data_IF_403619941261
#
_entry.id   IF_403619941261
#
_cell.length_a   1.000
_cell.length_b   1.000
_cell.length_c   1.000
_cell.angle_alpha   90.00
_cell.angle_beta   90.00
_cell.angle_gamma   90.00
#
_symmetry.space_group_name_H-M   'P 1'
#
loop_
_entity.id
_entity.type
_entity.pdbx_description
1 polymer ?
#
# COMPACT_ATOMS: atom_id res chain seq x y z
N UNK A 1 -75.73 61.35 -2.31
CA UNK A 1 -75.89 60.95 -0.88
C UNK A 1 -75.35 60.54 0.06
N UNK A 2 -75.15 61.37 0.93
CA UNK A 2 -74.44 61.11 2.06
C UNK A 2 -73.94 60.06 3.12
N UNK A 3 -72.75 59.21 3.67
CA UNK A 3 -72.51 59.38 4.93
C UNK A 3 -70.68 59.21 5.27
N UNK A 4 -70.47 60.03 5.95
CA UNK A 4 -69.79 59.91 7.21
C UNK A 4 -68.38 58.87 6.82
N UNK A 5 -67.03 59.61 7.28
CA UNK A 5 -66.10 60.47 8.20
C UNK A 5 -65.55 58.89 9.45
N UNK A 6 -64.11 59.37 9.35
CA UNK A 6 -63.31 59.18 10.56
C UNK A 6 -61.94 58.14 10.09
N UNK A 7 -61.11 58.68 9.94
CA UNK A 7 -60.17 59.13 10.61
C UNK A 7 -58.99 57.59 11.13
N UNK A 8 -57.41 58.08 10.55
CA UNK A 8 -56.33 57.44 10.74
C UNK A 8 -56.10 56.67 11.84
N UNK A 9 -55.21 55.47 11.78
CA UNK A 9 -54.08 55.08 12.40
C UNK A 9 -53.33 54.04 11.44
N UNK A 10 -51.99 54.37 11.12
CA UNK A 10 -51.01 53.47 10.48
C UNK A 10 -50.84 52.19 11.03
N UNK A 11 -50.57 51.19 9.88
CA UNK A 11 -50.14 49.54 10.01
C UNK A 11 -49.56 49.01 10.05
N UNK A 12 -48.55 48.18 10.65
CA UNK A 12 -47.21 47.56 10.45
C UNK A 12 -47.58 46.51 10.09
N UNK A 13 -46.98 45.61 9.26
CA UNK A 13 -46.98 44.75 8.00
C UNK A 13 -46.34 43.10 9.18
N UNK A 14 -47.75 42.08 9.77
CA UNK A 14 -47.64 40.78 9.19
C UNK A 14 -47.98 40.67 8.78
N UNK A 15 -47.62 39.42 8.19
CA UNK A 15 -48.68 38.33 7.27
C UNK A 15 -48.21 36.59 7.21
N UNK A 16 -48.72 36.18 7.58
CA UNK A 16 -47.99 34.51 7.86
C UNK A 16 -47.83 33.90 6.77
N UNK A 17 -47.15 32.95 6.75
CA UNK A 17 -46.88 31.93 5.68
C UNK A 17 -47.63 30.82 5.51
N UNK A 18 -48.35 30.47 4.53
CA UNK A 18 -49.15 29.36 4.21
C UNK A 18 -47.92 28.23 3.66
N UNK A 19 -48.54 27.08 4.09
CA UNK A 19 -48.12 25.50 3.79
C UNK A 19 -48.32 25.43 2.24
N UNK A 20 -47.32 25.07 1.39
CA UNK A 20 -47.11 23.68 0.47
C UNK A 20 -46.16 23.25 0.47
N UNK A 21 -46.91 21.55 0.32
CA UNK A 21 -46.40 20.34 0.11
C UNK A 21 -45.13 19.98 -0.53
N UNK A 22 -43.74 20.63 -0.29
CA UNK A 22 -42.94 20.16 -1.18
C UNK A 22 -42.22 18.83 -0.10
N UNK A 23 -42.28 17.75 -1.07
CA UNK A 23 -41.55 16.85 -0.95
C UNK A 23 -40.45 16.74 -0.51
N UNK A 24 -39.87 16.37 1.12
CA UNK A 24 -38.72 16.05 1.51
C UNK A 24 -37.60 15.27 0.87
N UNK A 25 -36.96 15.59 -0.34
CA UNK A 25 -35.66 14.68 -0.75
C UNK A 25 -34.89 14.76 0.34
N UNK A 26 -35.03 13.66 1.17
CA UNK A 26 -33.80 13.35 2.06
C UNK A 26 -32.69 13.68 1.32
N UNK A 27 -31.57 13.80 2.59
CA UNK A 27 -30.18 14.76 1.74
C UNK A 27 -29.54 13.15 2.01
N UNK A 28 -29.42 12.92 0.67
CA UNK A 28 -28.22 11.76 0.20
C UNK A 28 -27.42 11.36 1.34
N UNK A 29 -27.70 10.34 1.94
CA UNK A 29 -26.65 9.91 3.45
C UNK A 29 -25.19 10.89 2.66
N UNK A 30 -24.53 11.32 3.76
CA UNK A 30 -23.58 11.70 3.75
C UNK A 30 -22.50 10.64 3.26
N UNK A 31 -21.69 10.76 2.14
CA UNK A 31 -21.00 9.75 1.81
C UNK A 31 -20.02 9.41 2.96
N UNK A 32 -19.77 9.07 3.70
CA UNK A 32 -18.20 8.42 4.71
C UNK A 32 -17.42 9.25 3.60
N UNK A 33 -16.78 10.21 4.45
CA UNK A 33 -15.13 10.58 3.83
C UNK A 33 -14.45 9.27 3.25
N UNK A 34 -14.48 9.29 2.35
CA UNK A 34 -13.66 7.68 1.79
C UNK A 34 -12.14 8.16 1.62
N UNK A 35 -11.79 6.93 2.89
CA UNK A 35 -10.10 6.85 3.44
C UNK A 35 -9.43 7.09 1.83
N UNK A 36 -8.12 8.40 1.72
CA UNK A 36 -7.82 8.50 0.96
C UNK A 36 -6.34 7.11 0.95
N UNK A 37 -5.97 7.30 -0.47
CA UNK A 37 -5.36 5.90 -0.75
C UNK A 37 -4.15 6.69 -1.66
N UNK A 38 -2.77 5.87 -1.28
CA UNK A 38 -1.79 6.96 -1.76
C UNK A 38 -1.18 5.81 -2.54
N UNK A 39 -1.18 6.04 -3.98
CA UNK A 39 -0.42 5.18 -4.85
C UNK A 39 0.88 4.81 -4.83
N UNK A 40 1.57 3.95 -5.44
CA UNK A 40 2.77 3.96 -5.64
C UNK A 40 3.27 2.89 -6.47
N UNK A 41 4.76 2.76 -7.40
CA UNK A 41 5.07 1.71 -7.73
C UNK A 41 6.73 1.31 -7.50
N UNK A 42 6.54 0.14 -8.48
CA UNK A 42 7.77 -0.60 -8.67
C UNK A 42 7.93 -0.37 -9.90
N UNK A 43 9.29 -0.15 -10.46
CA UNK A 43 9.73 -0.23 -11.90
C UNK A 43 10.97 -0.05 -12.27
N UNK A 44 11.83 -1.17 -13.08
CA UNK A 44 13.10 -1.49 -12.79
C UNK A 44 14.11 -1.03 -14.02
N UNK A 45 13.18 -0.37 -14.58
CA UNK A 45 13.78 0.38 -16.27
C UNK A 45 14.91 0.96 -15.39
N UNK A 46 16.10 0.61 -16.03
CA UNK A 46 17.35 1.80 -15.87
C UNK A 46 17.12 3.00 -16.32
N UNK A 47 17.71 3.82 -15.03
CA UNK A 47 17.13 5.46 -15.80
C UNK A 47 16.35 6.01 -16.09
N UNK A 48 14.86 5.42 -15.91
CA UNK A 48 13.39 6.28 -15.95
C UNK A 48 13.26 7.43 -15.90
N UNK A 49 13.32 8.25 -16.77
CA UNK A 49 12.99 9.90 -16.59
C UNK A 49 11.94 10.28 -15.71
N UNK A 50 12.03 11.22 -14.48
CA UNK A 50 10.77 11.65 -14.11
C UNK A 50 9.23 11.76 -14.64
N UNK A 51 9.86 12.13 -15.90
CA UNK A 51 8.24 12.22 -16.89
C UNK A 51 7.82 10.91 -17.10
N UNK A 52 8.32 9.78 -17.12
CA UNK A 52 7.34 8.71 -17.06
C UNK A 52 6.44 8.55 -16.09
N UNK A 53 6.77 9.40 -14.75
CA UNK A 53 5.95 9.02 -13.66
C UNK A 53 5.01 10.77 -13.37
N UNK A 54 5.39 11.97 -14.34
CA UNK A 54 4.21 13.06 -15.07
C UNK A 54 3.15 12.94 -15.51
N UNK A 55 3.82 11.78 -16.39
CA UNK A 55 2.86 11.80 -17.92
C UNK A 55 1.61 10.31 -17.39
N UNK A 56 1.85 10.21 -16.50
CA UNK A 56 0.59 9.50 -15.62
C UNK A 56 -0.72 10.42 -15.09
N UNK A 57 -0.16 11.77 -15.06
CA UNK A 57 -1.30 12.64 -14.24
C UNK A 57 -1.67 12.60 -13.36
N UNK A 58 -0.80 11.73 -12.25
CA UNK A 58 -0.84 12.39 -10.57
C UNK A 58 0.51 11.64 -10.47
N UNK A 59 1.42 12.33 -9.81
CA UNK A 59 2.47 11.37 -9.26
C UNK A 59 2.72 10.10 -7.88
N UNK A 60 3.54 9.05 -8.12
CA UNK A 60 3.00 8.23 -7.05
C UNK A 60 3.64 8.93 -5.67
N UNK A 61 2.79 8.34 -4.65
CA UNK A 61 3.27 8.83 -3.43
C UNK A 61 4.56 7.92 -3.10
N UNK A 62 4.64 6.89 -3.18
CA UNK A 62 6.01 6.14 -3.43
C UNK A 62 6.48 5.27 -4.39
N UNK A 63 7.97 5.38 -4.27
CA UNK A 63 8.85 4.56 -5.45
C UNK A 63 9.05 3.46 -5.00
N UNK A 64 9.12 2.31 -5.33
CA UNK A 64 10.30 1.20 -4.73
C UNK A 64 11.11 0.35 -5.33
N UNK A 65 12.00 0.10 -4.59
CA UNK A 65 13.12 -0.97 -5.30
C UNK A 65 13.38 -1.91 -3.95
N UNK A 66 13.98 -3.11 -4.89
CA UNK A 66 14.15 -4.40 -4.37
C UNK A 66 16.27 -4.36 -3.54
N UNK A 67 16.80 -4.82 -2.69
CA UNK A 67 17.80 -4.74 -2.70
C UNK A 67 18.41 -6.17 -1.72
N UNK A 68 19.23 -6.89 -2.02
CA UNK A 68 19.55 -7.80 -1.60
C UNK A 68 20.40 -7.46 0.08
N UNK A 69 21.34 -7.73 0.83
CA UNK A 69 22.09 -7.59 1.91
C UNK A 69 23.43 -6.84 1.05
N UNK A 70 23.88 -5.19 1.47
CA UNK A 70 24.41 -4.53 0.60
C UNK A 70 23.98 -3.20 1.09
N UNK A 71 24.48 -2.23 0.04
CA UNK A 71 25.56 -0.56 0.76
C UNK A 71 23.58 -0.26 0.97
N UNK A 72 23.48 1.04 1.95
CA UNK A 72 22.45 1.06 2.08
C UNK A 72 22.14 2.49 0.79
N UNK A 73 21.01 2.10 -0.10
CA UNK A 73 21.21 3.02 -1.38
C UNK A 73 20.34 4.27 -1.32
N UNK A 74 21.34 4.68 -0.97
CA UNK A 74 21.49 6.51 -0.58
C UNK A 74 20.71 7.25 -1.96
N UNK A 75 21.86 6.84 -2.86
CA UNK A 75 20.99 7.48 -4.41
C UNK A 75 19.52 7.52 -5.08
N UNK A 76 19.17 6.36 -4.77
CA UNK A 76 17.90 5.94 -4.80
C UNK A 76 17.17 6.76 -3.71
N UNK A 77 17.25 6.74 -2.66
CA UNK A 77 16.58 7.05 -1.43
C UNK A 77 16.52 8.61 -2.16
N UNK A 78 17.58 9.29 -2.22
CA UNK A 78 18.16 11.17 -2.64
C UNK A 78 17.27 11.23 -3.89
N UNK A 79 16.87 10.85 -4.57
CA UNK A 79 16.41 10.97 -6.12
C UNK A 79 14.84 10.67 -6.03
N UNK A 80 14.27 9.48 -5.45
CA UNK A 80 13.11 9.58 -5.40
C UNK A 80 12.67 10.31 -4.01
N UNK A 81 13.30 11.04 -3.27
CA UNK A 81 12.62 12.04 -1.89
C UNK A 81 12.83 13.28 -3.14
N UNK A 82 13.98 13.48 -4.41
CA UNK A 82 13.90 14.84 -4.52
C UNK A 82 13.03 14.92 -6.21
N UNK A 83 12.10 13.64 -6.57
CA UNK A 83 10.80 13.18 -7.40
C UNK A 83 9.40 13.47 -6.13
N UNK A 84 9.71 13.91 -5.03
CA UNK A 84 8.88 13.99 -4.00
C UNK A 84 8.21 12.78 -3.96
N UNK A 85 8.51 11.59 -3.72
CA UNK A 85 7.96 10.77 -3.83
C UNK A 85 8.73 10.02 -2.24
N UNK A 86 8.15 9.03 -1.51
CA UNK A 86 8.78 8.34 -0.14
C UNK A 86 9.98 6.66 -0.79
N UNK A 87 10.73 6.69 -0.70
CA UNK A 87 11.39 5.78 -0.95
C UNK A 87 10.73 4.59 -0.62
N UNK A 88 10.68 3.41 -1.04
CA UNK A 88 10.18 1.84 -0.33
C UNK A 88 10.85 1.18 -0.63
N UNK A 89 12.06 0.75 -0.06
CA UNK A 89 13.45 -0.38 0.18
C UNK A 89 12.51 -1.89 0.66
N UNK A 90 12.93 -2.41 -0.46
CA UNK A 90 12.32 -3.59 0.08
C UNK A 90 13.76 -4.46 0.21
N UNK A 91 13.91 -5.21 1.50
CA UNK A 91 15.42 -5.06 2.08
C UNK A 91 15.16 -7.03 1.70
N UNK A 92 15.89 -7.71 1.36
CA UNK A 92 16.17 -9.19 1.40
C UNK A 92 16.95 -9.93 1.92
N UNK A 93 17.37 -10.20 2.49
CA UNK A 93 18.18 -11.23 3.59
C UNK A 93 18.31 -12.60 2.99
N UNK A 94 19.10 -12.77 1.86
CA UNK A 94 19.32 -13.71 0.64
C UNK A 94 20.51 -15.05 1.39
N UNK A 95 20.30 -15.08 2.50
CA UNK A 95 21.17 -16.13 3.94
C UNK A 95 20.63 -16.71 4.52
N UNK A 96 21.53 -17.53 5.26
CA UNK A 96 20.79 -18.18 6.46
C UNK A 96 20.33 -16.74 7.60
N UNK A 97 18.97 -16.59 8.22
CA UNK A 97 18.86 -15.49 8.49
C UNK A 97 18.94 -15.76 9.91
N UNK A 98 19.63 -17.02 10.65
CA UNK A 98 19.64 -17.36 11.98
C UNK A 98 21.24 -16.99 12.29
N UNK A 99 22.01 -16.73 11.02
CA UNK A 99 23.45 -15.69 11.25
C UNK A 99 23.18 -14.42 11.54
N UNK A 100 22.15 -13.92 11.36
CA UNK A 100 21.83 -12.63 11.62
C UNK A 100 21.87 -12.43 13.17
N UNK A 101 21.02 -13.52 14.42
CA UNK A 101 20.96 -13.39 15.63
C UNK A 101 22.20 -13.71 16.36
N UNK A 102 23.46 -14.39 15.84
CA UNK A 102 25.17 -14.75 16.44
C UNK A 102 25.43 -13.61 15.79
N UNK A 103 25.12 -12.25 15.38
CA UNK A 103 26.10 -11.03 15.48
C UNK A 103 26.90 -10.98 14.17
N UNK A 104 26.65 -12.39 13.48
CA UNK A 104 27.45 -12.14 12.13
C UNK A 104 27.50 -11.03 11.27
N UNK A 105 26.45 -10.22 11.14
CA UNK A 105 25.72 -8.97 10.34
C UNK A 105 25.79 -7.79 10.97
N UNK A 106 26.08 -7.81 12.67
CA UNK A 106 25.77 -6.60 13.36
C UNK A 106 26.15 -5.33 12.56
N UNK A 107 27.82 -5.48 12.51
CA UNK A 107 28.45 -4.51 12.04
C UNK A 107 27.76 -3.73 10.29
N UNK A 108 27.28 -4.68 9.74
CA UNK A 108 26.87 -4.50 8.66
C UNK A 108 25.36 -3.85 9.01
N UNK A 109 24.70 -4.02 9.95
CA UNK A 109 23.20 -3.51 9.94
C UNK A 109 23.45 -2.26 11.18
N UNK A 110 24.46 -1.92 11.57
CA UNK A 110 24.80 -0.91 12.30
C UNK A 110 25.33 0.63 11.22
N UNK A 111 25.92 0.16 9.96
CA UNK A 111 26.49 0.54 9.00
C UNK A 111 25.15 1.10 8.34
N UNK A 112 24.14 -0.03 7.96
CA UNK A 112 22.59 0.51 7.16
C UNK A 112 21.98 1.43 7.99
N UNK A 113 22.25 1.20 9.04
CA UNK A 113 20.95 1.88 9.88
C UNK A 113 21.85 3.49 10.42
N UNK A 114 22.79 3.55 10.23
CA UNK A 114 24.04 5.08 10.49
C UNK A 114 23.22 5.52 9.23
N UNK A 115 23.79 4.94 7.68
CA UNK A 115 23.75 5.28 6.52
C UNK A 115 21.93 5.86 6.15
N UNK A 116 20.95 5.60 6.86
CA UNK A 116 19.40 6.08 7.19
C UNK A 116 19.51 7.08 7.90
N UNK A 117 20.79 6.99 8.89
CA UNK A 117 20.57 8.31 9.99
C UNK A 117 21.02 9.68 9.13
N UNK A 118 21.75 9.39 7.97
CA UNK A 118 22.52 10.54 6.95
C UNK A 118 21.31 10.25 6.19
N UNK A 119 20.56 9.76 5.82
CA UNK A 119 19.81 10.20 4.21
C UNK A 119 19.20 11.15 5.30
N UNK A 120 18.61 10.74 6.79
CA UNK A 120 17.66 11.73 7.17
C UNK A 120 15.97 12.29 6.98
N UNK A 121 15.62 11.15 6.04
CA UNK A 121 13.99 11.55 5.78
C UNK A 121 13.61 10.44 5.77
N UNK A 122 12.52 10.09 6.21
CA UNK A 122 11.31 9.34 6.40
C UNK A 122 11.49 7.87 4.94
N UNK A 123 11.64 6.89 4.80
CA UNK A 123 11.31 5.64 3.88
C UNK A 123 10.59 4.50 4.36
N UNK A 124 9.75 3.84 3.73
CA UNK A 124 9.25 2.64 4.05
C UNK A 124 10.47 1.69 3.90
N UNK A 125 10.40 0.53 4.96
CA UNK A 125 11.91 -0.42 4.74
C UNK A 125 10.57 -2.04 4.88
N UNK A 126 10.81 -2.44 4.22
CA UNK A 126 9.83 -3.89 4.23
C UNK A 126 11.08 -4.98 4.39
N UNK A 127 11.32 -5.34 5.38
CA UNK A 127 12.48 -6.73 5.29
C UNK A 127 11.91 -7.91 5.58
N UNK A 128 12.52 -8.87 4.59
CA UNK A 128 12.04 -9.97 5.02
C UNK A 128 10.79 -10.03 4.45
N UNK A 129 10.07 -9.65 3.49
CA UNK A 129 8.52 -9.84 2.90
C UNK A 129 8.30 -11.58 2.13
N UNK A 130 7.26 -11.64 1.88
CA UNK A 130 6.21 -12.87 1.54
C UNK A 130 7.17 -13.77 2.69
N UNK A 131 7.60 -13.62 3.28
CA UNK A 131 7.98 -14.72 4.19
C UNK A 131 7.21 -16.45 4.72
N UNK A 132 5.76 -16.20 4.51
CA UNK A 132 4.71 -17.17 4.65
C UNK A 132 4.45 -17.99 3.42
N UNK A 133 5.32 -17.32 2.33
CA UNK A 133 5.63 -17.76 0.72
C UNK A 133 6.76 -19.23 1.33
N UNK A 134 7.31 -20.08 -0.23
CA UNK A 134 7.97 -21.24 0.08
C UNK A 134 9.38 -21.05 -0.82
N UNK A 135 9.74 -19.71 -1.41
CA UNK A 135 10.26 -19.24 -2.12
C UNK A 135 11.64 -18.26 -2.05
N UNK A 136 11.43 -18.03 -0.68
CA UNK A 136 12.81 -16.75 -0.29
C UNK A 136 13.80 -17.81 1.00
N UNK A 137 15.01 -17.63 1.15
CA UNK A 137 15.66 -18.59 2.29
C UNK A 137 15.45 -17.52 3.52
N UNK A 138 14.42 -16.81 3.70
CA UNK A 138 13.87 -16.63 4.98
C UNK A 138 12.74 -17.35 5.46
N UNK A 139 12.35 -17.96 4.48
CA UNK A 139 10.50 -18.92 4.67
C UNK A 139 11.16 -20.53 4.58
N UNK A 140 12.10 -20.94 3.32
CA UNK A 140 12.80 -22.21 3.18
C UNK A 140 14.22 -22.08 2.78
N UNK A 141 15.02 -22.28 4.29
CA UNK A 141 16.56 -22.41 3.49
C UNK A 141 17.31 -23.86 3.41
N UNK A 142 18.29 -24.56 2.52
CA UNK A 142 18.61 -25.40 2.14
C UNK A 142 17.51 -26.81 2.48
N UNK A 143 16.48 -26.34 2.07
CA UNK A 143 15.24 -27.38 1.79
C UNK A 143 14.26 -27.57 3.25
N UNK A 144 14.68 -26.64 4.21
CA UNK A 144 13.95 -26.93 5.61
C UNK A 144 12.92 -25.71 5.66
N UNK A 145 12.11 -25.42 6.58
CA UNK A 145 11.56 -24.70 6.68
C UNK A 145 12.03 -23.92 7.67
N UNK A 146 11.83 -22.85 7.92
CA UNK A 146 12.62 -21.65 8.43
C UNK A 146 11.29 -21.35 9.77
N UNK A 147 11.20 -21.90 10.82
CA UNK A 147 10.29 -21.55 11.93
C UNK A 147 9.62 -19.82 11.88
N UNK A 148 8.61 -19.67 12.07
CA UNK A 148 7.40 -18.31 12.23
C UNK A 148 8.31 -17.18 13.35
N UNK A 149 8.65 -18.74 14.49
CA UNK A 149 9.41 -17.62 15.28
C UNK A 149 10.53 -17.50 15.41
N UNK A 150 11.42 -17.82 14.41
CA UNK A 150 12.92 -17.80 14.13
C UNK A 150 12.63 -16.19 13.25
N UNK A 151 11.62 -16.29 12.22
CA UNK A 151 11.66 -14.88 11.42
C UNK A 151 11.32 -14.02 12.32
N UNK A 152 10.33 -13.67 13.47
CA UNK A 152 10.06 -12.88 14.57
C UNK A 152 10.86 -12.36 15.15
N UNK A 153 11.84 -13.41 15.69
CA UNK A 153 13.46 -12.59 16.46
C UNK A 153 14.07 -12.30 15.42
N UNK A 154 14.11 -12.49 14.42
CA UNK A 154 15.30 -11.98 12.91
C UNK A 154 14.91 -10.35 12.94
N UNK A 155 13.33 -10.78 12.37
CA UNK A 155 12.74 -9.71 12.13
C UNK A 155 13.22 -8.27 13.61
N UNK A 156 13.06 -8.80 14.97
CA UNK A 156 12.82 -7.70 16.06
C UNK A 156 14.41 -7.04 15.94
N UNK A 157 15.41 -8.37 16.05
CA UNK A 157 16.79 -8.27 16.10
C UNK A 157 17.35 -7.03 14.90
N UNK A 158 17.26 -6.90 13.74
CA UNK A 158 17.03 -6.01 12.66
C UNK A 158 16.90 -4.68 12.96
N UNK A 159 15.05 -4.98 13.30
CA UNK A 159 14.39 -3.76 13.77
C UNK A 159 15.48 -2.88 14.85
N UNK A 160 16.29 -3.76 15.92
CA UNK A 160 16.44 -2.69 17.05
C UNK A 160 18.00 -2.73 16.69
N UNK A 161 18.94 -3.38 15.77
CA UNK A 161 19.82 -2.81 15.82
C UNK A 161 20.30 -1.72 14.60
N UNK A 162 18.97 -1.59 13.65
CA UNK A 162 18.59 -0.77 12.90
C UNK A 162 18.47 0.87 13.58
N UNK A 163 17.63 0.74 14.80
CA UNK A 163 17.05 1.62 15.26
C UNK A 163 18.37 2.27 15.96
N UNK A 164 19.04 1.48 16.85
CA UNK A 164 19.73 1.79 18.02
C UNK A 164 21.56 2.56 17.19
N UNK A 165 21.31 2.25 15.70
CA UNK A 165 22.04 2.98 15.08
C UNK A 165 21.50 4.41 14.87
N UNK A 166 20.69 4.77 14.91
CA UNK A 166 19.91 6.17 14.37
C UNK A 166 19.11 5.81 13.38
N UNK A 167 19.09 4.64 12.59
CA UNK A 167 17.74 4.45 11.36
C UNK A 167 16.12 4.93 11.89
N UNK A 168 15.92 5.82 12.93
CA UNK A 168 14.77 5.88 13.93
C UNK A 168 13.89 6.72 12.99
N UNK A 169 14.11 6.79 11.62
CA UNK A 169 13.01 7.63 10.65
C UNK A 169 12.60 6.35 9.38
N UNK A 170 12.90 5.01 9.67
CA UNK A 170 12.96 3.94 9.35
C UNK A 170 11.07 3.39 9.49
N UNK A 171 9.83 3.58 8.81
CA UNK A 171 8.69 3.36 8.65
C UNK A 171 8.81 1.57 8.43
N UNK A 172 8.81 0.62 9.34
CA UNK A 172 8.75 -0.75 8.87
C UNK A 172 7.65 -1.38 8.46
N UNK A 173 7.73 -1.66 7.33
CA UNK A 173 6.52 -2.53 6.74
C UNK A 173 6.69 -4.02 6.92
N UNK A 174 5.75 -4.65 7.71
CA UNK A 174 5.42 -6.43 7.95
C UNK A 174 4.68 -7.19 6.80
N UNK A 175 5.26 -7.61 5.42
CA UNK A 175 4.26 -7.63 4.52
C UNK A 175 4.49 -9.29 4.40
N UNK A 176 3.19 -10.05 4.56
CA UNK A 176 2.76 -11.34 3.98
C UNK A 176 2.55 -11.11 2.32
N UNK A 177 2.76 -12.52 1.77
CA UNK A 177 2.20 -13.10 0.37
C UNK A 177 0.78 -13.03 1.16
N UNK A 178 -0.36 -13.10 -0.01
CA UNK A 178 -1.72 -12.86 -0.37
C UNK A 178 -2.23 -14.62 0.06
N UNK A 179 -1.38 -15.37 0.09
CA UNK A 179 -1.58 -16.53 0.04
C UNK A 179 -0.20 -17.62 1.11
N UNK A 180 -0.14 -18.56 1.62
CA UNK A 180 0.89 -19.36 1.95
C UNK A 180 1.66 -20.40 0.78
N UNK A 181 3.28 -20.13 0.58
CA UNK A 181 3.83 -21.07 -0.03
C UNK A 181 3.15 -22.36 0.28
N UNK A 182 3.13 -23.53 -1.15
CA UNK A 182 2.53 -24.80 -0.68
C UNK A 182 3.68 -25.40 0.67
N UNK A 183 4.89 -25.28 0.68
CA UNK A 183 5.57 -26.32 1.47
C UNK A 183 5.93 -25.05 2.79
N UNK A 184 5.04 -24.20 3.15
CA UNK A 184 4.82 -23.17 4.07
C UNK A 184 3.85 -23.45 5.05
N UNK A 185 3.21 -24.31 6.07
CA UNK A 185 1.91 -24.67 6.40
C UNK A 185 1.60 -23.63 7.60
N UNK A 186 2.69 -22.49 8.28
CA UNK A 186 2.56 -21.99 9.10
C UNK A 186 1.41 -20.72 9.26
N UNK A 187 1.17 -20.38 10.37
CA UNK A 187 -0.29 -19.03 9.83
C UNK A 187 0.49 -18.06 9.85
N UNK A 188 0.03 -16.99 9.34
CA UNK A 188 0.61 -15.77 8.62
C UNK A 188 0.60 -15.03 9.85
N UNK A 189 -0.16 -15.24 10.89
CA UNK A 189 -0.05 -14.24 12.10
C UNK A 189 0.64 -14.97 12.94
N UNK A 190 1.85 -16.13 13.01
CA UNK A 190 2.79 -16.53 13.49
C UNK A 190 3.52 -15.43 13.51
N UNK A 191 4.02 -14.61 12.61
CA UNK A 191 5.03 -14.17 11.96
C UNK A 191 4.68 -12.82 12.62
N UNK A 192 4.27 -12.34 13.33
CA UNK A 192 3.89 -10.64 13.93
C UNK A 192 5.01 -10.42 14.40
N UNK A 193 5.95 -9.57 14.69
CA UNK A 193 6.75 -9.29 15.49
C UNK A 193 5.82 -8.58 16.79
N UNK A 194 4.83 -8.10 16.92
CA UNK A 194 4.43 -7.36 17.88
C UNK A 194 4.48 -5.86 16.91
N UNK A 195 3.28 -4.99 17.80
CA UNK A 195 2.87 -3.70 17.34
C UNK A 195 4.18 -2.53 17.14
N UNK A 196 5.15 -2.99 18.01
CA UNK A 196 6.38 -1.98 18.43
C UNK A 196 7.68 -2.03 17.46
N UNK A 197 6.68 -3.26 16.16
CA UNK A 197 8.19 -3.28 15.50
C UNK A 197 7.38 -3.05 13.91
N UNK A 198 6.29 -2.57 13.92
CA UNK A 198 5.51 -3.14 12.57
C UNK A 198 4.71 -1.16 12.27
N UNK A 199 5.08 -0.20 11.94
CA UNK A 199 4.62 0.67 11.48
C UNK A 199 3.06 0.58 10.64
N UNK A 200 3.62 -0.49 9.48
CA UNK A 200 2.34 -0.96 8.24
C UNK A 200 2.52 -2.32 7.95
N UNK A 201 1.49 -3.04 8.14
CA UNK A 201 0.97 -4.29 7.35
C UNK A 201 0.72 -4.13 5.99
N UNK A 202 1.49 -4.32 4.98
CA UNK A 202 1.61 -5.41 4.05
C UNK A 202 0.69 -6.22 3.48
N UNK A 203 0.16 -6.40 2.03
CA UNK A 203 -0.15 -7.55 1.29
C UNK A 203 0.31 -7.51 0.20
N UNK A 204 1.15 -8.67 -0.29
CA UNK A 204 1.70 -8.76 -1.79
C UNK A 204 0.81 -9.54 -2.39
N UNK A 205 0.34 -9.65 -3.71
CA UNK A 205 -0.76 -10.43 -4.38
C UNK A 205 -1.03 -10.26 -6.03
N UNK A 206 -1.06 -11.36 -6.51
CA UNK A 206 -1.09 -11.15 -7.86
C UNK A 206 -2.11 -11.94 -8.79
N UNK A 207 -2.95 -11.23 -9.55
CA UNK A 207 -3.65 -12.15 -11.02
C UNK A 207 -2.66 -12.63 -11.82
N UNK A 208 -2.14 -13.76 -11.14
CA UNK A 208 -1.22 -14.78 -12.73
C UNK A 208 -2.14 -15.24 -13.74
N UNK A 209 -3.82 -15.37 -13.93
CA UNK A 209 -4.30 -15.40 -15.19
C UNK A 209 -3.73 -16.96 -15.50
N UNK A 210 -3.74 -17.01 -16.96
CA UNK A 210 -2.65 -18.31 -16.93
C UNK A 210 -1.48 -18.31 -17.94
N UNK A 211 -0.83 -17.39 -16.91
CA UNK A 211 0.61 -17.20 -17.46
C UNK A 211 1.37 -18.41 -16.71
N UNK A 212 1.30 -19.35 -15.75
CA UNK A 212 1.99 -20.15 -15.19
C UNK A 212 1.26 -21.50 -15.42
N UNK A 213 1.50 -22.72 -15.12
CA UNK A 213 0.73 -23.78 -14.45
C UNK A 213 0.50 -23.56 -13.23
N UNK A 214 -1.04 -24.27 -13.39
CA UNK A 214 -1.72 -24.23 -11.87
C UNK A 214 -2.46 -22.88 -11.04
N UNK A 215 -2.17 -21.82 -12.15
CA UNK A 215 -2.90 -20.76 -11.63
C UNK A 215 -3.80 -20.21 -12.85
N UNK A 216 -4.94 -19.56 -12.25
CA UNK A 216 -6.11 -19.55 -12.51
C UNK A 216 -6.26 -17.79 -12.58
N UNK A 217 -7.18 -16.63 -13.37
CA UNK A 217 -7.58 -15.85 -13.34
C UNK A 217 -7.94 -15.87 -12.07
N UNK A 218 -7.92 -14.56 -11.02
CA UNK A 218 -8.94 -14.29 -10.17
C UNK A 218 -9.17 -12.42 -10.34
N UNK A 219 -10.26 -12.36 -9.83
CA UNK A 219 -10.88 -11.09 -9.44
C UNK A 219 -9.45 -10.18 -8.33
N UNK A 220 -9.65 -8.77 -7.98
CA UNK A 220 -8.96 -8.14 -7.42
C UNK A 220 -9.28 -8.45 -5.40
N UNK A 221 -10.58 -8.61 -5.67
CA UNK A 221 -11.03 -8.87 -4.31
C UNK A 221 -11.08 -11.00 -4.63
N UNK A 222 -10.63 -11.18 -5.09
CA UNK A 222 -10.48 -12.73 -5.02
C UNK A 222 -9.03 -13.21 -4.86
N UNK A 223 -8.10 -12.23 -5.35
CA UNK A 223 -6.77 -12.51 -4.78
C UNK A 223 -6.51 -11.71 -2.96
N UNK A 224 -7.15 -11.08 -2.56
CA UNK A 224 -6.95 -10.36 -1.73
C UNK A 224 -7.65 -10.36 -0.35
N UNK A 225 -9.18 -10.39 -0.97
CA UNK A 225 -10.40 -10.49 0.28
C UNK A 225 -9.87 -11.14 1.61
N UNK A 226 -9.15 -12.49 1.13
CA UNK A 226 -9.29 -13.69 2.59
C UNK A 226 -8.38 -13.10 3.42
N UNK A 227 -6.99 -12.62 3.05
CA UNK A 227 -5.71 -12.09 4.14
C UNK A 227 -6.16 -10.68 4.33
N UNK A 228 -6.36 -10.12 4.04
CA UNK A 228 -7.18 -8.54 4.27
C UNK A 228 -8.19 -8.47 5.54
N UNK A 229 -9.29 -9.54 5.19
CA UNK A 229 -10.09 -10.09 6.52
C UNK A 229 -9.41 -10.43 7.52
N UNK A 230 -8.15 -11.42 7.89
CA UNK A 230 -7.69 -12.20 8.53
C UNK A 230 -7.16 -10.87 9.33
N UNK A 231 -5.86 -9.97 8.48
CA UNK A 231 -5.12 -9.06 9.37
C UNK A 231 -6.45 -7.88 9.84
N UNK A 232 -7.28 -7.39 9.32
CA UNK A 232 -8.00 -6.38 9.47
C UNK A 232 -8.94 -6.96 10.94
N UNK A 233 -9.07 -8.44 10.96
CA UNK A 233 -9.62 -8.42 12.10
C UNK A 233 -8.73 -8.78 13.19
N UNK A 234 -7.19 -8.83 13.16
CA UNK A 234 -6.28 -9.31 14.04
C UNK A 234 -5.52 -7.88 14.58
N UNK A 235 -5.46 -7.30 13.53
CA UNK A 235 -4.78 -5.50 13.65
C UNK A 235 -5.40 -4.72 13.42
N UNK A 236 -6.31 -4.32 14.02
CA UNK A 236 -7.34 -3.15 13.88
C UNK A 236 -7.04 -1.85 13.41
N UNK A 237 -6.02 -1.76 14.44
CA UNK A 237 -5.27 -0.35 14.83
C UNK A 237 -3.90 0.01 13.83
N UNK A 238 -3.57 -0.72 12.86
CA UNK A 238 -2.38 -0.76 11.60
C UNK A 238 -3.22 -0.46 10.34
N UNK A 239 -2.50 1.20 9.89
CA UNK A 239 -2.88 0.65 8.36
C UNK A 239 -2.37 0.03 7.71
N UNK A 240 -3.01 -0.43 6.52
CA UNK A 240 -3.28 -1.50 5.65
C UNK A 240 -2.68 -0.88 4.46
N UNK A 241 -1.71 -1.30 3.78
CA UNK A 241 -1.11 -1.38 2.56
C UNK A 241 -1.27 -2.68 1.53
N UNK A 242 -1.03 -2.65 0.11
CA UNK A 242 -0.60 -3.61 -0.63
C UNK A 242 0.79 -3.17 -1.07
N UNK A 243 1.49 -4.22 -0.83
CA UNK A 243 3.05 -4.07 -1.10
C UNK A 243 3.48 -3.95 -2.29
N UNK A 244 2.88 -5.02 -2.87
CA UNK A 244 3.08 -5.59 -4.11
C UNK A 244 1.52 -6.05 -4.86
N UNK A 245 0.76 -5.40 -6.09
CA UNK A 245 0.35 -5.77 -7.22
C UNK A 245 0.58 -5.89 -8.41
N UNK A 246 -0.51 -7.06 -8.80
CA UNK A 246 -0.36 -7.08 -10.67
C UNK A 246 -0.82 -7.97 -11.67
N UNK A 247 -1.36 -7.82 -12.64
CA UNK A 247 -2.55 -8.52 -13.62
C UNK A 247 -1.75 -8.89 -14.64
N UNK A 248 -1.93 -10.21 -15.00
CA UNK A 248 -1.79 -10.70 -16.11
C UNK A 248 -2.81 -10.32 -17.01
N UNK A 249 -2.16 -10.00 -18.95
CA UNK A 249 -2.70 -10.11 -19.71
C UNK A 249 -3.10 -11.36 -19.98
N UNK A 250 -2.86 -12.47 -19.85
CA UNK A 250 -3.60 -13.82 -20.36
C UNK A 250 -4.66 -14.29 -19.14
N UNK A 251 -5.70 -15.47 -19.63
CA UNK A 251 -6.67 -15.85 -18.83
C UNK A 251 -7.45 -14.46 -18.00
N UNK A 252 -8.00 -13.80 -19.04
CA UNK A 252 -9.23 -13.08 -18.58
C UNK A 252 -8.69 -11.77 -19.21
N UNK A 253 -9.38 -10.47 -19.06
CA UNK A 253 -9.39 -9.01 -19.26
C UNK A 253 -8.81 -8.05 -18.17
N UNK A 254 -7.69 -7.62 -18.53
CA UNK A 254 -6.76 -6.78 -17.57
C UNK A 254 -7.35 -5.67 -17.42
N UNK A 255 -8.07 -4.95 -18.44
CA UNK A 255 -8.73 -3.76 -18.60
C UNK A 255 -9.68 -3.77 -17.67
N UNK A 256 -10.53 -4.74 -17.65
CA UNK A 256 -11.43 -5.00 -16.79
C UNK A 256 -11.60 -5.06 -15.11
N UNK A 257 -9.84 -6.15 -15.14
CA UNK A 257 -9.41 -5.70 -14.16
C UNK A 257 -9.16 -4.65 -12.78
N UNK A 258 -7.96 -4.01 -13.82
CA UNK A 258 -7.99 -2.74 -13.43
C UNK A 258 -9.19 -2.08 -12.95
N UNK A 259 -9.71 -1.85 -13.27
CA UNK A 259 -10.97 -0.81 -13.39
C UNK A 259 -12.06 -1.75 -12.20
N UNK A 260 -12.39 -2.99 -11.75
CA UNK A 260 -12.38 -3.59 -11.18
C UNK A 260 -11.91 -3.30 -9.63
N UNK A 261 -10.36 -3.61 -9.37
CA UNK A 261 -9.41 -2.86 -8.41
C UNK A 261 -10.50 -1.44 -8.21
N UNK A 262 -9.74 -0.82 -9.00
CA UNK A 262 -10.34 0.92 -8.32
C UNK A 262 -12.30 1.11 -7.76
N UNK A 263 -12.62 0.23 -8.21
CA UNK A 263 -14.10 0.01 -8.25
C UNK A 263 -14.34 -0.03 -6.76
N UNK A 264 -13.63 -1.59 -6.20
CA UNK A 264 -13.82 -2.31 -5.00
C UNK A 264 -12.74 -1.72 -3.95
N UNK A 265 -11.70 -1.15 -4.44
CA UNK A 265 -10.52 -0.90 -3.22
C UNK A 265 -11.18 0.19 -2.25
N UNK A 266 -12.08 1.14 -2.52
CA UNK A 266 -12.71 2.15 -1.57
C UNK A 266 -14.10 1.44 -0.88
N UNK A 267 -14.37 0.98 -0.93
CA UNK A 267 -16.13 -0.35 -0.81
C UNK A 267 -15.89 -1.50 -0.16
N UNK A 268 -15.15 -2.42 -0.90
CA UNK A 268 -14.32 -3.82 0.33
C UNK A 268 -13.05 -3.62 1.15
N UNK A 269 -11.99 -2.67 1.07
CA UNK A 269 -11.23 -2.68 1.39
C UNK A 269 -10.41 -0.80 2.26
N UNK A 270 -11.38 -0.97 2.84
CA UNK A 270 -11.82 0.68 3.68
C UNK A 270 -10.14 0.98 4.32
N UNK A 271 -9.25 -0.42 5.37
CA UNK A 271 -8.72 0.24 6.00
C UNK A 271 -6.86 0.06 4.79
N UNK A 272 -6.83 0.01 3.77
CA UNK A 272 -6.14 -0.32 2.52
C UNK A 272 -5.93 1.30 2.64
N UNK A 273 -4.34 2.25 2.61
CA UNK A 273 -4.33 2.97 2.74
C UNK A 273 -3.34 3.56 1.57
N UNK A 274 -2.77 2.35 1.22
CA UNK A 274 -1.51 2.32 0.05
C UNK A 274 -1.28 1.26 -1.08
N UNK A 275 -1.01 1.35 -2.18
CA UNK A 275 -0.78 0.35 -3.00
C UNK A 275 0.79 0.48 -3.89
N UNK A 276 0.69 -0.68 -3.87
CA UNK A 276 2.32 -0.43 -5.17
C UNK A 276 1.86 -1.60 -6.32
N UNK A 277 1.69 -0.49 -7.49
CA UNK A 277 1.64 -1.39 -8.60
C UNK A 277 3.35 -2.12 -9.26
N UNK A 278 3.31 -3.28 -9.41
CA UNK A 278 4.33 -4.14 -9.66
C UNK A 278 4.87 -3.83 -11.18
N UNK A 279 4.99 -2.87 -11.60
CA UNK A 279 5.50 -2.25 -13.19
C UNK A 279 6.67 -3.01 -13.97
N UNK A 280 6.61 -4.06 -13.97
CA UNK A 280 7.83 -5.09 -14.73
C UNK A 280 7.49 -6.06 -15.82
N UNK A 281 8.05 -6.54 -16.83
CA UNK A 281 7.94 -7.47 -17.76
C UNK A 281 8.86 -8.63 -17.01
N UNK A 282 8.31 -9.49 -16.24
CA UNK A 282 8.95 -10.88 -15.65
C UNK A 282 8.58 -12.28 -15.55
N UNK A 283 8.13 -12.79 -14.93
CA UNK A 283 7.48 -14.09 -14.90
C UNK A 283 6.38 -14.06 -15.95
N UNK A 284 5.38 -12.76 -16.01
CA UNK A 284 5.04 -12.58 -16.85
C UNK A 284 5.18 -11.06 -17.01
N UNK A 285 4.25 -10.21 -18.09
CA UNK A 285 4.18 -9.16 -18.21
C UNK A 285 3.22 -7.94 -17.15
N UNK A 286 3.45 -8.00 -16.32
CA UNK A 286 3.12 -7.16 -15.41
C UNK A 286 2.23 -5.87 -15.13
N UNK A 287 2.88 -5.03 -16.36
CA UNK A 287 2.76 -3.53 -16.26
C UNK A 287 1.73 -3.18 -17.06
N UNK A 288 0.89 -1.90 -16.07
CA UNK A 288 -0.14 -1.67 -16.90
C UNK A 288 0.04 -1.07 -18.17
N UNK A 289 1.25 -0.31 -18.43
CA UNK A 289 0.75 -0.35 -20.04
C UNK A 289 1.67 -0.79 -20.82
N UNK A 290 0.92 -2.14 -20.84
CA UNK A 290 1.45 -2.86 -21.86
C UNK A 290 0.69 -2.91 -23.21
N UNK A 291 -0.99 -1.76 -22.98
CA UNK A 291 -1.54 -1.60 -24.16
C UNK A 291 -1.99 -0.22 -23.75
N UNK A 292 -2.51 0.51 -25.30
CA UNK A 292 -3.03 1.90 -24.51
C UNK A 292 -4.45 1.91 -23.60
N UNK A 293 -5.35 0.86 -23.73
CA UNK A 293 -6.43 0.83 -23.20
C UNK A 293 -6.22 0.22 -21.59
N UNK A 294 -5.39 -0.35 -21.25
CA UNK A 294 -4.80 -0.87 -19.90
C UNK A 294 -3.67 0.78 -19.25
N UNK A 295 -3.05 0.98 -19.96
CA UNK A 295 -2.59 2.56 -19.76
C UNK A 295 -3.75 3.53 -19.11
N UNK A 296 -4.71 3.91 -19.96
CA UNK A 296 -5.72 4.32 -19.88
C UNK A 296 -6.98 4.23 -18.79
N UNK A 297 -6.89 2.75 -18.57
CA UNK A 297 -8.02 2.16 -17.24
C UNK A 297 -7.16 2.80 -15.85
N UNK A 298 -5.48 2.59 -15.68
CA UNK A 298 -5.00 3.12 -14.95
C UNK A 298 -4.63 4.10 -14.32
N UNK A 299 -4.67 4.92 -15.20
CA UNK A 299 -4.79 6.70 -15.51
C UNK A 299 -5.94 6.87 -14.90
N UNK A 300 -7.05 6.55 -15.50
CA UNK A 300 -8.06 6.72 -15.13
C UNK A 300 -8.82 6.41 -13.69
N UNK A 301 -8.32 5.45 -13.17
CA UNK A 301 -8.07 4.97 -12.13
C UNK A 301 -7.35 5.48 -10.90
N UNK A 302 -6.27 6.04 -11.24
CA UNK A 302 -5.42 6.85 -10.24
C UNK A 302 -5.73 7.98 -10.39
N UNK A 303 -6.84 8.56 -11.17
CA UNK A 303 -7.37 9.43 -11.03
C UNK A 303 -8.69 10.38 -10.13
N UNK A 304 -9.15 8.87 -10.07
CA UNK A 304 -10.12 8.95 -9.07
C UNK A 304 -10.11 9.66 -7.78
N UNK A 305 -10.86 10.66 -7.11
CA UNK A 305 -10.95 11.61 -5.96
C UNK A 305 -10.09 10.65 -4.64
N UNK A 306 -10.50 9.67 -4.12
CA UNK A 306 -10.35 8.87 -3.02
C UNK A 306 -8.63 8.42 -3.46
N UNK A 307 -8.18 8.42 -4.67
CA UNK A 307 -6.80 7.68 -4.38
C UNK A 307 -5.78 9.62 -4.68
N UNK A 308 -5.36 9.59 -3.76
CA UNK A 308 -4.33 10.57 -3.29
C UNK A 308 -2.98 11.00 -3.28
N UNK A 309 -2.23 11.72 -3.75
CA UNK A 309 -0.50 12.21 -3.54
C UNK A 309 -0.65 12.53 -2.13
N UNK A 310 0.50 12.19 -1.63
CA UNK A 310 1.01 12.44 -0.22
C UNK A 310 2.65 11.85 -0.24
N UNK A 311 3.83 12.39 -0.20
CA UNK A 311 5.02 10.90 0.24
C UNK A 311 4.82 10.96 1.67
N UNK A 312 4.16 11.62 2.50
CA UNK A 312 3.99 11.17 3.82
C UNK A 312 2.66 10.38 4.15
N UNK A 313 1.93 10.14 2.85
CA UNK A 313 0.95 8.71 3.18
C UNK A 313 0.16 9.43 4.55
N UNK A 314 -0.21 10.46 4.46
CA UNK A 314 -1.45 11.22 5.71
C UNK A 314 -0.47 11.37 7.24
N UNK A 315 0.70 11.12 7.28
CA UNK A 315 1.19 10.61 8.13
C UNK A 315 0.83 9.14 9.02
N UNK A 316 0.32 8.36 8.38
CA UNK A 316 -0.10 6.98 9.22
C UNK A 316 1.31 6.08 9.19
N UNK A 317 0.69 5.53 10.33
CA UNK A 317 1.67 4.93 11.38
C UNK A 317 3.25 4.92 11.83
N UNK A 318 3.19 6.47 11.48
CA UNK A 318 4.45 7.34 12.51
C UNK A 318 4.17 7.13 14.08
#
# INVERSE_FOLDING_TARGET
MNKYLIAIVAFALLLSCSKTNGSSVKPEPNENPVNPVFWGIFDDTPGLPSSFYTNLGKLPSTVMMFMDFGDFPMDFCRNTAQLGSMPYVTWEPRIDITKILSGQYDSYLEKFGGDMAKFGKPLLLRFGHEFNGDWYPWSIYDDKLVPASTYVKVYKYVHDKVIAAGGTKAIWVWCPNAGNGGRNPQDVLSYYPGDNYVNWIGMDGYNWGTSAPGFNWRSFSGVFNALYQQLTTNYPGKPIMIGEMGCSSTGGDKVAWINDMFTRLPIDFPKIRSFTWFNIDKETDWRFNVSPQSTDAFKAGIAKPFVQYDPALGNLGR
#
